data_IF_202670027745
#
_entry.id   IF_202670027745
#
_cell.length_a   1.000
_cell.length_b   1.000
_cell.length_c   1.000
_cell.angle_alpha   90.00
_cell.angle_beta   90.00
_cell.angle_gamma   90.00
#
_symmetry.space_group_name_H-M   'P 1'
#
loop_
_entity.id
_entity.type
_entity.pdbx_description
1 polymer ?
#
# COMPACT_ATOMS: atom_id res chain seq x y z
N UNK A 1 -13.49 -73.23 30.98
CA UNK A 1 -15.11 -72.99 30.45
C UNK A 1 -15.54 -71.38 30.45
N UNK A 2 -15.26 -70.71 29.12
CA UNK A 2 -15.13 -69.85 28.21
C UNK A 2 -16.20 -68.42 29.74
N UNK A 3 -15.38 -67.09 29.60
CA UNK A 3 -16.15 -66.20 30.27
C UNK A 3 -15.52 -64.89 29.67
N UNK A 4 -16.82 -64.70 28.95
CA UNK A 4 -17.45 -63.53 28.66
C UNK A 4 -16.56 -61.52 28.46
N UNK A 5 -16.56 -61.29 26.46
CA UNK A 5 -15.29 -60.30 26.06
C UNK A 5 -15.57 -59.09 26.58
N UNK A 6 -15.26 -57.79 26.93
CA UNK A 6 -15.87 -57.26 25.49
C UNK A 6 -14.50 -56.56 24.08
N UNK A 7 -15.22 -56.76 23.57
CA UNK A 7 -14.54 -56.02 21.96
C UNK A 7 -14.46 -54.66 22.31
N UNK A 8 -12.87 -54.22 22.23
CA UNK A 8 -12.84 -52.73 21.91
C UNK A 8 -13.22 -52.09 20.63
N UNK A 9 -14.27 -51.45 20.87
CA UNK A 9 -14.71 -50.61 19.45
C UNK A 9 -13.92 -49.46 19.47
N UNK A 10 -13.46 -49.36 18.01
CA UNK A 10 -12.68 -47.94 17.56
C UNK A 10 -13.55 -46.67 17.68
N UNK A 11 -12.88 -46.05 18.56
CA UNK A 11 -13.76 -44.44 18.77
C UNK A 11 -13.88 -43.78 17.63
N UNK A 12 -15.25 -43.27 17.83
CA UNK A 12 -15.63 -42.26 16.44
C UNK A 12 -15.10 -40.63 16.56
N UNK A 13 -14.31 -40.44 17.52
CA UNK A 13 -13.53 -38.98 17.56
C UNK A 13 -12.32 -38.83 17.16
N UNK A 14 -11.81 -39.09 15.44
CA UNK A 14 -10.96 -38.64 14.68
C UNK A 14 -11.83 -37.62 13.76
N UNK A 15 -11.83 -36.28 14.64
CA UNK A 15 -12.32 -34.99 13.83
C UNK A 15 -10.77 -34.38 13.72
N UNK A 16 -10.15 -34.90 12.26
CA UNK A 16 -9.10 -34.04 12.22
C UNK A 16 -8.90 -32.41 12.35
N UNK A 17 -8.06 -32.07 13.22
CA UNK A 17 -7.67 -30.46 13.34
C UNK A 17 -7.44 -30.27 11.59
N UNK A 18 -8.63 -29.88 11.32
CA UNK A 18 -7.84 -28.83 10.27
C UNK A 18 -6.98 -27.79 10.24
N UNK A 19 -6.08 -27.92 9.94
CA UNK A 19 -4.66 -27.12 9.63
C UNK A 19 -5.12 -26.22 8.52
N UNK A 20 -5.83 -24.78 9.64
CA UNK A 20 -5.57 -23.49 9.07
C UNK A 20 -5.00 -23.02 9.03
N UNK A 21 -3.54 -23.66 7.94
CA UNK A 21 -2.38 -22.82 7.49
C UNK A 21 -3.06 -21.70 6.84
N UNK A 22 -2.82 -21.01 7.86
CA UNK A 22 -3.15 -19.17 7.10
C UNK A 22 -1.22 -19.00 7.14
N UNK A 23 -1.11 -19.81 6.09
CA UNK A 23 0.07 -18.92 5.47
C UNK A 23 0.01 -18.72 3.99
N UNK A 24 -1.56 -18.45 3.80
CA UNK A 24 -1.62 -17.46 2.77
C UNK A 24 -1.01 -15.89 3.15
N UNK A 25 0.14 -15.71 2.52
CA UNK A 25 0.84 -14.60 2.87
C UNK A 25 -0.81 -13.29 1.77
N UNK A 26 -1.53 -12.95 2.66
CA UNK A 26 -2.59 -11.63 1.77
C UNK A 26 -1.46 -11.23 1.34
N UNK A 27 -1.35 -11.26 -0.03
CA UNK A 27 -1.08 -10.45 -1.06
C UNK A 27 -2.38 -9.87 -1.55
N UNK A 28 -3.04 -8.40 -0.59
CA UNK A 28 -4.38 -7.75 -0.75
C UNK A 28 -4.31 -7.35 -2.35
N UNK A 29 -4.87 -8.41 -3.13
CA UNK A 29 -4.42 -8.18 -4.21
C UNK A 29 -5.79 -7.22 -4.67
N UNK A 30 -6.08 -7.11 -5.70
CA UNK A 30 -7.18 -6.38 -6.55
C UNK A 30 -8.16 -5.95 -5.49
N UNK A 31 -8.30 -6.77 -4.99
CA UNK A 31 -9.62 -6.92 -3.45
C UNK A 31 -9.26 -5.70 -2.74
N UNK A 32 -8.26 -5.80 -2.18
CA UNK A 32 -7.24 -4.69 -0.98
C UNK A 32 -7.41 -3.74 -1.78
N UNK A 33 -7.18 -3.24 -2.80
CA UNK A 33 -6.87 -2.00 -3.62
C UNK A 33 -8.24 -1.65 -4.15
N UNK A 34 -9.21 -2.34 -4.03
CA UNK A 34 -10.73 -1.75 -4.68
C UNK A 34 -11.44 -1.38 -3.15
N UNK A 35 -11.28 -2.10 -2.03
CA UNK A 35 -11.80 -2.04 -0.56
C UNK A 35 -11.12 -0.48 -0.62
N UNK A 36 -9.71 -0.32 -0.63
CA UNK A 36 -9.00 1.08 0.21
C UNK A 36 -9.63 2.00 -1.15
N UNK A 37 -9.43 2.13 -2.51
CA UNK A 37 -10.54 2.86 -3.26
C UNK A 37 -12.05 3.12 -2.66
N UNK A 38 -12.77 2.38 -2.40
CA UNK A 38 -14.20 2.07 -1.63
C UNK A 38 -14.16 3.76 -0.87
N UNK A 39 -12.87 3.33 0.22
CA UNK A 39 -13.13 3.93 1.79
C UNK A 39 -12.74 5.31 1.06
N UNK A 40 -11.67 5.32 0.15
CA UNK A 40 -11.23 6.57 0.13
C UNK A 40 -12.46 7.38 -0.66
N UNK A 41 -12.88 7.02 -1.84
CA UNK A 41 -13.97 7.77 -2.39
C UNK A 41 -15.11 7.81 -1.56
N UNK A 42 -15.95 7.02 -0.77
CA UNK A 42 -16.66 7.71 0.35
C UNK A 42 -16.00 8.89 1.20
N UNK A 43 -15.06 9.09 1.07
CA UNK A 43 -14.84 10.25 2.23
C UNK A 43 -14.25 11.65 0.99
N UNK A 44 -13.73 11.04 -0.28
CA UNK A 44 -13.01 11.92 -1.14
C UNK A 44 -14.64 13.31 -1.43
N UNK A 45 -14.30 14.12 -1.31
CA UNK A 45 -15.20 15.49 -1.82
C UNK A 45 -16.03 15.07 -3.39
N UNK A 46 -17.27 15.39 -3.46
CA UNK A 46 -17.87 14.74 -4.07
C UNK A 46 -17.17 15.93 -5.53
N UNK A 47 -16.79 16.82 -5.66
CA UNK A 47 -15.89 17.51 -7.17
C UNK A 47 -14.42 17.63 -6.50
N UNK A 48 -13.59 16.70 -7.47
CA UNK A 48 -12.26 16.74 -8.03
C UNK A 48 -11.57 18.07 -7.54
N UNK A 49 -10.51 18.29 -6.61
CA UNK A 49 -9.80 19.38 -6.67
C UNK A 49 -8.90 19.38 -7.92
N UNK A 50 -8.72 20.87 -8.94
CA UNK A 50 -8.16 21.01 -10.22
C UNK A 50 -6.65 20.25 -9.78
N UNK A 51 -6.17 19.08 -10.52
CA UNK A 51 -4.73 18.35 -10.91
C UNK A 51 -3.91 19.96 -10.99
N UNK A 52 -3.16 20.07 -9.99
CA UNK A 52 -1.95 20.87 -9.93
C UNK A 52 -1.27 21.09 -11.21
N UNK A 53 -1.65 22.60 -11.95
CA UNK A 53 -1.16 22.90 -13.33
C UNK A 53 0.63 22.42 -13.06
N UNK A 54 0.96 21.50 -13.60
CA UNK A 54 2.36 21.66 -14.03
C UNK A 54 3.07 22.90 -14.48
N UNK A 55 3.68 23.69 -13.57
CA UNK A 55 4.36 24.87 -13.99
C UNK A 55 5.87 24.74 -13.87
N UNK A 56 6.56 24.35 -15.29
CA UNK A 56 7.61 24.36 -15.98
C UNK A 56 7.60 22.82 -15.63
N UNK A 57 8.73 22.13 -16.82
CA UNK A 57 9.80 20.77 -16.34
C UNK A 57 10.38 20.90 -15.53
N UNK A 58 10.53 20.35 -14.13
CA UNK A 58 11.28 20.18 -13.37
C UNK A 58 12.43 19.33 -13.85
N UNK A 59 13.26 19.16 -13.80
CA UNK A 59 14.35 18.10 -13.70
C UNK A 59 14.49 17.28 -12.40
N UNK A 60 14.62 15.75 -12.56
CA UNK A 60 14.81 14.91 -11.29
C UNK A 60 15.37 15.92 -11.02
N UNK A 61 17.08 16.30 -10.68
CA UNK A 61 17.71 16.71 -9.36
C UNK A 61 17.33 17.99 -9.38
N UNK A 62 16.62 18.96 -9.91
CA UNK A 62 16.23 19.99 -9.23
C UNK A 62 14.72 19.54 -8.53
N UNK A 63 14.03 18.87 -8.36
CA UNK A 63 13.55 18.23 -7.79
C UNK A 63 13.94 17.61 -6.30
N UNK A 64 14.42 16.99 -6.45
CA UNK A 64 15.49 16.46 -5.15
C UNK A 64 16.02 17.65 -4.44
N UNK A 65 16.63 18.67 -4.89
CA UNK A 65 17.06 19.73 -4.40
C UNK A 65 16.33 20.59 -3.64
N UNK A 66 14.76 20.94 -4.28
CA UNK A 66 14.28 21.46 -3.66
C UNK A 66 13.49 20.49 -1.77
N UNK A 67 13.60 19.78 -2.17
CA UNK A 67 12.98 18.47 -1.73
C UNK A 67 14.16 18.44 0.11
N UNK A 68 15.26 18.47 -0.23
CA UNK A 68 16.29 19.04 0.58
C UNK A 68 16.50 19.99 1.27
N UNK A 69 16.41 20.97 0.23
CA UNK A 69 16.57 22.63 0.91
C UNK A 69 15.20 22.53 1.54
N UNK A 70 13.67 22.32 1.74
CA UNK A 70 13.04 22.07 2.23
C UNK A 70 13.51 21.71 4.03
N UNK A 71 14.20 21.15 4.34
CA UNK A 71 14.88 20.18 5.10
C UNK A 71 13.52 19.54 5.24
N UNK A 72 12.10 18.85 5.13
CA UNK A 72 11.34 18.17 5.50
C UNK A 72 11.18 16.92 5.13
N UNK A 73 11.92 15.97 6.25
CA UNK A 73 11.65 14.57 6.05
C UNK A 73 10.67 13.64 5.17
N UNK A 74 9.58 14.44 5.39
CA UNK A 74 8.60 13.83 4.58
C UNK A 74 8.39 14.11 3.29
N UNK A 75 9.25 15.79 2.76
CA UNK A 75 9.39 15.77 1.23
C UNK A 75 10.60 15.09 0.98
N UNK A 76 11.41 14.52 1.48
CA UNK A 76 12.16 14.05 1.24
C UNK A 76 12.28 12.17 0.50
N UNK A 77 11.52 11.74 1.12
CA UNK A 77 10.76 10.60 1.35
C UNK A 77 9.78 10.61 0.43
N UNK A 78 9.09 11.70 0.06
CA UNK A 78 7.96 11.63 -1.43
C UNK A 78 8.62 11.62 -2.45
N UNK A 79 9.27 13.04 -2.54
CA UNK A 79 10.75 12.45 -3.31
C UNK A 79 11.68 11.36 -4.21
N UNK A 80 12.05 10.52 -2.74
CA UNK A 80 12.49 9.27 -3.13
C UNK A 80 11.38 8.73 -3.69
N UNK A 81 10.11 7.92 -2.99
CA UNK A 81 9.32 7.45 -3.74
C UNK A 81 8.69 7.82 -5.06
N UNK A 82 9.08 9.13 -5.54
CA UNK A 82 8.56 9.80 -6.54
C UNK A 82 9.09 9.07 -8.00
N UNK A 83 10.55 9.09 -7.65
CA UNK A 83 11.67 9.12 -8.50
C UNK A 83 11.81 7.47 -8.61
N UNK A 84 11.43 6.43 -8.12
CA UNK A 84 11.66 5.19 -8.35
C UNK A 84 9.94 4.58 -9.08
N UNK A 85 9.09 5.76 -9.10
CA UNK A 85 7.67 5.44 -9.89
C UNK A 85 8.53 5.97 -10.97
N UNK A 86 9.22 7.35 -11.49
CA UNK A 86 9.79 7.64 -12.58
C UNK A 86 10.43 7.05 -13.67
N UNK A 87 11.37 6.69 -12.44
CA UNK A 87 12.64 5.76 -13.42
C UNK A 87 11.47 4.49 -13.91
N UNK A 88 10.78 3.69 -13.51
CA UNK A 88 9.61 3.07 -14.24
C UNK A 88 8.52 3.43 -15.26
N UNK A 89 8.28 4.56 -15.32
CA UNK A 89 6.72 5.24 -16.26
C UNK A 89 7.63 6.12 -17.11
N UNK A 90 8.53 7.02 -16.91
CA UNK A 90 9.11 7.90 -17.12
C UNK A 90 8.40 9.35 -17.53
N UNK A 91 7.09 9.28 -16.55
CA UNK A 91 5.94 9.85 -16.38
C UNK A 91 6.32 11.43 -15.32
N UNK A 92 6.82 12.14 -16.52
CA UNK A 92 7.06 13.88 -15.68
C UNK A 92 6.46 14.24 -14.73
N UNK A 93 5.19 13.90 -15.11
CA UNK A 93 3.81 14.33 -14.11
C UNK A 93 4.04 13.80 -12.31
N UNK A 94 4.86 12.81 -12.69
CA UNK A 94 5.31 12.33 -11.05
C UNK A 94 6.04 13.37 -10.50
N UNK A 95 7.21 13.89 -10.88
CA UNK A 95 8.23 15.18 -10.70
C UNK A 95 7.11 16.19 -10.34
N UNK A 96 6.53 16.60 -11.37
CA UNK A 96 5.19 17.97 -11.13
C UNK A 96 4.46 17.58 -9.64
N UNK A 97 3.87 16.39 -9.31
CA UNK A 97 3.51 16.39 -8.19
C UNK A 97 4.23 16.04 -6.93
N UNK A 98 5.50 15.76 -6.94
CA UNK A 98 6.61 15.46 -5.99
C UNK A 98 7.45 17.31 -5.65
N UNK A 99 7.03 18.37 -6.33
CA UNK A 99 7.42 19.40 -6.48
C UNK A 99 6.80 20.12 -5.39
N UNK A 100 5.26 20.15 -5.76
CA UNK A 100 3.98 21.26 -5.20
C UNK A 100 3.25 19.80 -3.82
N UNK A 101 3.94 18.48 -3.85
CA UNK A 101 3.83 18.17 -2.10
C UNK A 101 4.92 18.57 -1.44
N UNK A 102 6.50 18.83 -1.67
CA UNK A 102 7.22 19.81 -1.02
C UNK A 102 6.73 21.21 -0.59
N UNK A 103 5.91 21.79 -1.57
CA UNK A 103 5.59 23.02 -1.12
C UNK A 103 4.27 22.76 -0.15
N UNK A 104 3.46 21.92 -0.12
CA UNK A 104 2.29 21.64 1.04
C UNK A 104 2.73 20.83 2.13
N UNK A 105 3.66 19.94 2.30
CA UNK A 105 4.49 19.92 3.25
C UNK A 105 4.60 20.44 4.26
N UNK A 106 5.06 21.67 4.04
CA UNK A 106 5.49 23.34 4.28
C UNK A 106 6.97 22.98 5.17
N UNK A 107 7.26 23.74 6.01
CA UNK A 107 8.60 24.05 6.54
C UNK A 107 7.96 23.35 8.31
N UNK A 108 9.03 22.08 8.62
CA UNK A 108 8.68 21.04 9.60
C UNK A 108 9.73 21.67 10.96
#
# INVERSE_FOLDING_TARGET
MTSTSPELLPSPHGCTRRGLSTDTAVRPGTAGWAATAAITAVYAPATGEPRPLVVGARDAADVMQLAVDSAGPHAIKFVDAAFDAYAGTGDTALLAASAGATERIGPW
#
